data_IF_975752309560
#
_entry.id   IF_975752309560
#
_cell.length_a   1.000
_cell.length_b   1.000
_cell.length_c   1.000
_cell.angle_alpha   90.00
_cell.angle_beta   90.00
_cell.angle_gamma   90.00
#
_symmetry.space_group_name_H-M   'P 1'
#
loop_
_entity.id
_entity.type
_entity.pdbx_description
1 polymer ?
#
# COMPACT_ATOMS: atom_id res chain seq x y z
N UNK A 1 12.77 -4.88 -33.89
CA UNK A 1 11.86 -3.90 -32.86
C UNK A 1 12.14 -4.27 -31.27
N UNK A 2 12.96 -4.01 -30.90
CA UNK A 2 12.69 -3.83 -29.29
C UNK A 2 11.41 -4.26 -28.23
N UNK A 3 10.67 -5.71 -28.30
CA UNK A 3 9.62 -5.67 -27.56
C UNK A 3 10.08 -5.12 -26.05
N UNK A 4 9.11 -3.80 -25.83
CA UNK A 4 9.13 -3.31 -24.17
C UNK A 4 8.36 -4.73 -23.50
N UNK A 5 9.63 -5.37 -22.89
CA UNK A 5 8.92 -5.82 -21.62
C UNK A 5 7.89 -5.25 -21.03
N UNK A 6 6.70 -5.71 -21.23
CA UNK A 6 4.93 -5.56 -19.95
C UNK A 6 5.43 -6.39 -18.74
N UNK A 7 5.97 -5.51 -17.93
CA UNK A 7 5.77 -6.22 -16.52
C UNK A 7 4.24 -6.65 -16.39
N UNK A 8 4.53 -7.88 -15.82
CA UNK A 8 3.78 -8.71 -15.99
C UNK A 8 3.42 -8.71 -14.19
N UNK A 9 2.23 -7.52 -13.80
CA UNK A 9 2.10 -7.65 -12.70
C UNK A 9 0.97 -8.27 -12.45
N UNK A 10 1.32 -9.11 -11.14
CA UNK A 10 0.31 -10.54 -10.79
C UNK A 10 -0.77 -9.46 -10.22
N UNK A 11 -1.88 -10.11 -10.48
CA UNK A 11 -3.66 -9.55 -10.10
C UNK A 11 -3.69 -9.89 -8.88
N UNK A 12 -3.12 -11.37 -8.23
CA UNK A 12 -3.35 -11.49 -7.35
C UNK A 12 -2.42 -12.45 -6.53
N UNK A 13 -2.41 -12.39 -4.98
CA UNK A 13 -1.19 -12.62 -4.35
C UNK A 13 -1.85 -13.41 -3.05
N UNK A 14 -1.17 -14.15 -2.69
CA UNK A 14 -1.36 -15.02 -1.52
C UNK A 14 -1.25 -14.37 -0.10
N UNK A 15 -1.52 -15.25 0.43
CA UNK A 15 -1.70 -14.28 2.03
C UNK A 15 -0.12 -14.10 2.87
N UNK A 16 0.52 -15.70 1.78
CA UNK A 16 1.87 -15.65 2.08
C UNK A 16 2.91 -14.55 1.75
N UNK A 17 2.91 -14.44 0.41
CA UNK A 17 3.44 -12.72 0.15
C UNK A 17 2.52 -11.67 0.74
N UNK A 18 1.31 -11.41 0.92
CA UNK A 18 0.91 -10.54 1.50
C UNK A 18 1.33 -10.31 2.98
N UNK A 19 1.70 -11.05 3.69
CA UNK A 19 2.58 -10.94 4.77
C UNK A 19 3.68 -10.89 4.99
N UNK A 20 4.49 -11.19 3.84
CA UNK A 20 6.33 -10.79 3.68
C UNK A 20 6.15 -9.50 3.14
N UNK A 21 4.92 -8.97 2.45
CA UNK A 21 5.61 -7.67 1.80
C UNK A 21 5.27 -6.44 3.13
N UNK A 22 4.43 -6.73 4.11
CA UNK A 22 4.25 -6.07 5.04
C UNK A 22 5.40 -6.33 6.94
N UNK A 23 6.40 -7.46 6.52
CA UNK A 23 7.00 -7.87 7.15
C UNK A 23 6.03 -8.52 8.71
N UNK A 24 4.52 -8.71 8.30
CA UNK A 24 3.45 -9.32 9.30
C UNK A 24 3.40 -11.19 9.46
N UNK A 25 2.53 -10.86 10.41
CA UNK A 25 2.41 -12.72 10.60
C UNK A 25 1.04 -13.00 9.79
N UNK A 26 1.18 -14.19 8.72
CA UNK A 26 -0.11 -13.85 8.23
C UNK A 26 -1.71 -13.90 9.16
N UNK A 27 -1.56 -14.34 10.20
CA UNK A 27 -2.44 -14.26 11.43
C UNK A 27 -3.36 -12.86 11.39
N UNK A 28 -2.26 -12.14 11.51
CA UNK A 28 -2.60 -10.70 11.93
C UNK A 28 -3.45 -10.13 10.27
N UNK A 29 -3.10 -10.20 9.58
CA UNK A 29 -3.64 -10.01 7.99
C UNK A 29 -5.31 -10.41 7.82
N UNK A 30 -4.84 -12.11 8.34
CA UNK A 30 -6.68 -12.60 8.94
C UNK A 30 -7.12 -12.14 9.57
N UNK A 31 -7.00 -11.48 10.95
CA UNK A 31 -7.13 -10.38 11.50
C UNK A 31 -7.94 -9.43 11.54
N UNK A 32 -7.48 -8.70 10.50
CA UNK A 32 -7.94 -7.21 9.46
C UNK A 32 -8.58 -7.37 8.72
N UNK A 33 -8.50 -8.62 8.12
CA UNK A 33 -9.77 -9.36 6.83
C UNK A 33 -11.02 -9.41 8.03
N UNK A 34 -11.29 -9.96 9.18
CA UNK A 34 -12.44 -10.14 9.72
C UNK A 34 -12.72 -8.86 10.59
N UNK A 35 -11.91 -8.01 10.17
CA UNK A 35 -12.16 -6.17 11.36
C UNK A 35 -12.58 -5.26 10.41
N UNK A 36 -12.14 -5.29 8.94
CA UNK A 36 -12.16 -4.50 7.98
C UNK A 36 -12.97 -4.94 6.85
N UNK A 37 -14.25 -4.62 7.04
CA UNK A 37 -15.35 -5.15 5.62
C UNK A 37 -14.45 -4.66 4.56
N UNK A 38 -13.98 -3.68 4.31
CA UNK A 38 -13.27 -3.57 2.95
C UNK A 38 -12.33 -4.37 1.92
N UNK A 39 -11.55 -5.35 3.50
CA UNK A 39 -10.69 -6.25 3.04
C UNK A 39 -11.49 -7.58 2.66
N UNK A 40 -12.33 -7.76 1.74
CA UNK A 40 -13.05 -9.38 1.57
C UNK A 40 -12.16 -9.56 0.54
N UNK A 41 -10.85 -10.71 0.68
CA UNK A 41 -10.51 -11.20 -0.29
C UNK A 41 -11.53 -12.42 -1.02
N UNK A 42 -11.24 -12.81 -2.13
CA UNK A 42 -11.99 -13.52 -3.23
C UNK A 42 -10.94 -14.72 -2.65
N UNK A 43 -12.22 -15.71 -2.37
CA UNK A 43 -11.88 -16.90 -2.04
C UNK A 43 -11.41 -17.92 -3.73
N UNK A 44 -10.61 -18.38 -3.49
CA UNK A 44 -10.56 -19.54 -4.71
C UNK A 44 -11.40 -20.95 -4.63
N UNK A 45 -11.27 -21.68 -6.06
CA UNK A 45 -12.18 -23.26 -5.77
C UNK A 45 -11.29 -23.76 -4.87
N UNK A 46 -10.31 -23.46 -4.40
CA UNK A 46 -9.46 -24.34 -3.34
C UNK A 46 -9.79 -23.78 -2.12
N UNK A 47 -9.96 -22.85 -2.29
CA UNK A 47 -10.70 -21.87 -0.54
C UNK A 47 -9.47 -21.32 -0.09
N UNK A 48 -8.22 -21.24 -0.91
CA UNK A 48 -7.08 -20.33 -0.67
C UNK A 48 -7.65 -18.82 -0.84
N UNK A 49 -7.68 -17.82 -0.10
CA UNK A 49 -7.63 -16.26 -0.18
C UNK A 49 -6.75 -15.51 -1.15
N UNK A 50 -7.14 -14.78 -2.08
CA UNK A 50 -6.47 -14.39 -3.27
C UNK A 50 -7.05 -12.57 -2.26
N UNK A 51 -5.59 -12.03 -2.97
CA UNK A 51 -5.51 -10.69 -2.14
C UNK A 51 -5.09 -10.20 -3.96
N UNK A 52 -6.20 -8.90 -3.96
CA UNK A 52 -6.14 -8.30 -5.65
C UNK A 52 -5.23 -6.97 -5.40
N UNK A 53 -4.36 -5.98 -6.16
CA UNK A 53 -3.43 -5.09 -6.11
C UNK A 53 -4.17 -4.17 -5.17
N UNK A 54 -5.67 -3.41 -5.32
CA UNK A 54 -6.54 -2.96 -4.50
C UNK A 54 -6.55 -3.69 -2.62
N UNK A 55 -6.67 -5.01 -2.82
CA UNK A 55 -6.62 -5.16 -1.12
C UNK A 55 -5.50 -4.53 -0.73
N UNK A 56 -4.11 -5.06 -1.01
CA UNK A 56 -2.48 -4.40 -0.82
C UNK A 56 -2.74 -3.04 -0.28
N UNK A 57 -3.57 -2.37 -1.55
CA UNK A 57 -3.30 -0.46 -1.06
C UNK A 57 -4.29 -0.31 0.26
N UNK A 58 -5.19 -0.83 0.37
CA UNK A 58 -5.99 -1.01 1.55
C UNK A 58 -5.25 -1.57 2.73
N UNK A 59 -5.01 -2.42 3.00
CA UNK A 59 -3.65 -3.49 3.43
C UNK A 59 -2.19 -2.16 4.24
N UNK A 60 -2.22 -1.78 3.05
CA UNK A 60 -1.06 -0.69 3.29
C UNK A 60 -1.46 0.89 4.54
N UNK A 61 -2.78 1.15 3.87
CA UNK A 61 -3.36 2.03 4.71
C UNK A 61 -3.76 1.75 6.00
N UNK A 62 -4.13 0.49 6.45
CA UNK A 62 -4.01 -0.12 8.05
C UNK A 62 -3.11 -0.21 8.08
N UNK A 63 -2.18 -0.74 7.86
CA UNK A 63 -0.67 -0.71 8.53
C UNK A 63 -0.13 0.53 8.84
N UNK A 64 -0.23 1.37 7.82
CA UNK A 64 0.31 3.19 8.59
C UNK A 64 -0.62 3.02 9.26
N UNK A 65 -1.98 3.18 9.36
CA UNK A 65 -2.43 3.79 10.50
C UNK A 65 -2.17 2.82 12.02
N UNK A 66 -2.24 1.98 12.18
CA UNK A 66 -2.16 0.51 12.79
C UNK A 66 -0.71 0.78 14.12
N UNK A 67 0.08 0.27 12.74
CA UNK A 67 1.85 0.09 13.40
C UNK A 67 2.46 1.45 13.08
N UNK A 68 2.27 2.42 12.12
CA UNK A 68 3.16 3.68 12.15
C UNK A 68 2.85 4.70 13.18
N UNK A 69 1.35 4.93 13.39
CA UNK A 69 0.05 5.58 13.47
C UNK A 69 0.18 5.70 14.94
N UNK A 70 0.05 4.06 15.37
CA UNK A 70 -0.39 3.67 16.70
C UNK A 70 -2.08 4.18 17.07
N UNK A 71 -3.32 3.95 15.70
CA UNK A 71 -4.82 3.80 15.92
C UNK A 71 -5.11 2.92 16.57
N UNK A 72 -5.85 2.79 17.13
CA UNK A 72 -7.04 1.55 17.65
C UNK A 72 -7.38 0.97 16.33
N UNK A 73 -7.80 -0.44 16.44
CA UNK A 73 -8.56 -1.14 15.50
C UNK A 73 -9.82 0.08 15.05
N UNK A 74 -10.87 0.28 15.71
CA UNK A 74 -11.66 0.98 15.48
C UNK A 74 -10.69 2.39 14.99
N UNK A 75 -10.94 3.17 15.41
CA UNK A 75 -9.95 4.19 14.95
C UNK A 75 -9.61 3.86 13.38
N UNK A 76 -8.77 3.46 13.11
CA UNK A 76 -8.36 3.35 11.67
C UNK A 76 -10.01 2.40 11.26
N UNK A 77 -10.74 1.92 11.28
CA UNK A 77 -12.46 1.85 10.45
C UNK A 77 -12.23 3.52 10.43
N UNK A 78 -12.77 3.71 11.50
CA UNK A 78 -13.13 5.45 11.21
C UNK A 78 -12.73 6.72 10.70
N UNK A 79 -11.74 6.26 10.23
CA UNK A 79 -10.31 6.63 9.35
C UNK A 79 -10.89 6.48 8.13
N UNK A 80 -10.50 5.33 7.94
CA UNK A 80 -10.82 4.24 6.39
C UNK A 80 -12.81 4.87 6.06
N UNK A 81 -13.56 4.83 6.99
CA UNK A 81 -14.52 4.90 6.79
C UNK A 81 -15.22 6.58 6.22
N UNK A 82 -14.28 7.43 7.08
CA UNK A 82 -14.40 8.81 6.56
C UNK A 82 -13.74 9.74 5.78
N UNK A 83 -12.56 9.11 5.62
CA UNK A 83 -11.69 10.18 4.86
C UNK A 83 -10.64 9.40 3.57
N UNK A 84 -12.15 8.63 3.19
CA UNK A 84 -11.50 7.97 1.34
C UNK A 84 -10.77 8.91 0.56
N UNK A 85 -11.09 10.30 1.37
CA UNK A 85 -10.79 11.30 -0.13
C UNK A 85 -9.43 11.86 0.36
N UNK A 86 -9.15 12.30 1.89
CA UNK A 86 -8.18 12.74 2.21
C UNK A 86 -6.89 12.18 2.74
N UNK A 87 -6.97 10.69 2.76
CA UNK A 87 -6.06 9.72 2.56
C UNK A 87 -5.31 9.27 1.50
N UNK A 88 -6.07 9.53 0.29
CA UNK A 88 -5.53 9.38 -1.06
C UNK A 88 -5.03 11.20 -1.59
N UNK A 89 -5.84 11.85 -0.89
CA UNK A 89 -4.58 13.11 -1.27
C UNK A 89 -3.71 13.54 -0.78
N UNK A 90 -3.57 13.20 0.61
CA UNK A 90 -2.39 13.13 1.27
C UNK A 90 -1.13 11.86 0.72
N UNK A 91 -1.61 10.44 0.10
CA UNK A 91 -0.61 10.21 -0.23
C UNK A 91 0.13 10.92 -1.55
N UNK A 92 -0.94 11.11 -2.45
CA UNK A 92 -0.74 11.69 -3.72
C UNK A 92 0.14 12.88 -3.81
N UNK A 93 -0.33 13.75 -2.44
CA UNK A 93 0.38 15.11 -1.97
C UNK A 93 2.14 14.96 -1.82
N UNK A 94 1.79 14.09 -0.95
CA UNK A 94 3.45 13.11 -0.01
C UNK A 94 4.18 12.53 -1.72
N UNK A 95 3.91 11.68 -2.72
CA UNK A 95 4.21 11.29 -3.29
C UNK A 95 5.10 12.79 -4.38
N UNK A 96 4.14 13.40 -5.05
CA UNK A 96 4.09 14.84 -5.55
C UNK A 96 5.21 15.56 -4.78
N UNK A 97 5.36 15.61 -3.69
CA UNK A 97 6.33 16.58 -3.08
C UNK A 97 7.86 15.26 -2.85
N UNK A 98 7.37 14.39 -2.78
CA UNK A 98 8.90 13.49 -3.18
C UNK A 98 9.16 13.93 -4.72
N UNK A 99 8.45 13.83 -5.32
CA UNK A 99 9.28 13.76 -7.28
C UNK A 99 9.75 15.37 -7.24
N UNK A 100 9.07 16.31 -6.61
CA UNK A 100 10.06 18.03 -6.30
C UNK A 100 10.96 17.53 -5.54
N UNK A 101 11.15 16.90 -4.50
CA UNK A 101 12.32 17.04 -4.05
C UNK A 101 13.04 16.57 -4.27
N UNK A 102 13.12 15.51 -5.36
CA UNK A 102 14.08 14.53 -5.69
C UNK A 102 14.70 14.79 -7.11
N UNK A 103 13.75 16.12 -7.95
CA UNK A 103 14.12 17.06 -8.79
C UNK A 103 15.07 17.82 -8.54
N UNK A 104 14.80 19.09 -6.96
CA UNK A 104 15.43 19.83 -6.76
C UNK A 104 17.21 19.34 -6.33
N UNK A 105 17.00 18.30 -5.72
CA UNK A 105 18.01 17.28 -5.32
C UNK A 105 18.98 17.34 -6.58
N UNK A 106 18.37 16.78 -7.35
CA UNK A 106 19.26 16.70 -9.14
C UNK A 106 19.59 18.15 -9.51
N UNK A 107 19.34 19.19 -9.46
CA UNK A 107 19.33 20.79 -9.88
C UNK A 107 20.27 21.27 -9.17
N UNK A 108 20.66 20.70 -7.67
CA UNK A 108 21.55 21.09 -6.75
C UNK A 108 22.82 20.43 -7.31
N UNK A 109 22.67 19.01 -7.44
CA UNK A 109 24.22 18.61 -7.51
C UNK A 109 24.90 18.39 -8.87
N UNK A 110 23.72 19.43 -9.66
CA UNK A 110 24.25 19.73 -11.10
C UNK A 110 25.39 20.71 -11.48
N UNK A 111 24.51 21.45 -9.98
CA UNK A 111 24.98 23.12 -9.86
C UNK A 111 26.71 22.71 -9.01
N UNK A 112 26.82 22.30 -8.11
CA UNK A 112 27.38 21.60 -7.54
C UNK A 112 28.98 20.86 -7.78
N UNK A 113 28.52 20.22 -9.04
CA UNK A 113 29.85 19.65 -10.26
C UNK A 113 30.37 20.45 -11.35
N UNK A 114 30.01 22.37 -10.94
CA UNK A 114 30.69 22.78 -12.12
C UNK A 114 31.77 23.78 -11.09
N UNK A 115 31.91 23.75 -10.23
CA UNK A 115 33.29 23.96 -9.32
C UNK A 115 34.19 23.28 -9.42
#
# INVERSE_FOLDING_TARGET
>A
MPYKEKDIEKQYYTIGEVAGMFQVAPSLIRFWETEFEQLRPKKNKKGNRQYTPKDIETLRTVYHLVKERGYTIQGAKDVMRNKPVQAKDKMEIIESLAKVRTFLQGIKDQLNTKV
#
